data_IF_470290425319
#
_entry.id   IF_470290425319
#
_cell.length_a   1.000
_cell.length_b   1.000
_cell.length_c   1.000
_cell.angle_alpha   90.00
_cell.angle_beta   90.00
_cell.angle_gamma   90.00
#
_symmetry.space_group_name_H-M   'P 1'
#
loop_
_entity.id
_entity.type
_entity.pdbx_description
1 polymer ?
#
# COMPACT_ATOMS: atom_id res chain seq x y z
N UNK A 1 -19.98 9.28 14.51
CA UNK A 1 -18.52 10.04 14.50
C UNK A 1 -18.17 9.91 12.79
N UNK A 2 -17.92 11.31 12.42
CA UNK A 2 -17.30 11.46 11.24
C UNK A 2 -16.20 11.19 10.81
N UNK A 3 -15.70 9.95 10.52
CA UNK A 3 -14.57 9.61 10.54
C UNK A 3 -13.32 10.29 9.45
N UNK A 4 -11.79 10.54 9.79
CA UNK A 4 -10.85 11.22 9.08
C UNK A 4 -10.70 10.57 7.91
N UNK A 5 -10.42 11.23 6.49
CA UNK A 5 -10.18 10.46 5.11
C UNK A 5 -8.90 11.27 5.16
N UNK A 6 -7.87 10.65 4.88
CA UNK A 6 -6.52 11.22 4.24
C UNK A 6 -6.08 10.97 2.62
N UNK A 7 -6.25 12.22 2.07
CA UNK A 7 -6.05 12.32 0.54
C UNK A 7 -4.68 12.07 0.41
N UNK A 8 -4.13 11.65 -0.13
CA UNK A 8 -2.63 10.60 -0.87
C UNK A 8 -2.37 11.65 -1.82
N UNK A 9 -1.46 12.60 -2.17
CA UNK A 9 -1.80 13.23 -3.62
C UNK A 9 -0.40 12.76 -4.75
N UNK A 10 0.13 11.75 -4.13
CA UNK A 10 1.14 11.06 -4.72
C UNK A 10 0.77 10.46 -6.36
N UNK A 11 1.27 10.62 -7.04
CA UNK A 11 0.56 9.85 -8.74
C UNK A 11 0.89 8.30 -8.15
N UNK A 12 -0.19 7.53 -8.36
CA UNK A 12 -0.01 6.39 -8.44
C UNK A 12 -0.22 5.45 -9.48
N UNK A 13 0.72 4.51 -10.00
CA UNK A 13 0.76 3.67 -11.13
C UNK A 13 0.51 2.23 -11.08
N UNK A 14 -0.49 1.20 -11.80
CA UNK A 14 -1.09 -0.40 -11.04
C UNK A 14 -0.26 -1.06 -12.25
N UNK A 15 0.30 -2.19 -11.89
CA UNK A 15 1.12 -3.01 -12.85
C UNK A 15 0.56 -3.75 -12.55
N UNK A 16 0.05 -5.12 -13.50
CA UNK A 16 -0.79 -6.22 -13.50
C UNK A 16 0.37 -7.30 -14.39
N UNK A 17 -0.19 -8.37 -13.34
CA UNK A 17 1.33 -9.38 -14.10
C UNK A 17 0.69 -10.81 -13.99
N UNK A 18 0.55 -11.82 -14.82
CA UNK A 18 0.37 -13.07 -14.58
C UNK A 18 1.82 -13.68 -13.87
N UNK A 19 1.14 -14.74 -12.42
CA UNK A 19 1.56 -15.49 -11.68
C UNK A 19 3.34 -15.97 -11.97
N UNK A 20 3.21 -16.83 -13.43
CA UNK A 20 4.09 -17.32 -14.25
C UNK A 20 5.27 -16.81 -14.53
N UNK A 21 4.77 -15.00 -14.92
CA UNK A 21 5.94 -14.15 -15.51
C UNK A 21 6.59 -13.21 -14.32
N UNK A 22 5.61 -13.15 -13.25
CA UNK A 22 6.18 -12.56 -11.89
C UNK A 22 8.08 -12.20 -11.45
N UNK A 23 9.04 -13.67 -12.01
CA UNK A 23 9.92 -14.25 -11.48
C UNK A 23 10.96 -12.89 -12.33
N UNK A 24 10.26 -12.15 -13.64
CA UNK A 24 10.88 -11.14 -14.50
C UNK A 24 10.97 -9.78 -13.52
N UNK A 25 10.50 -9.51 -12.63
CA UNK A 25 9.70 -8.81 -12.13
C UNK A 25 10.33 -8.68 -10.60
N UNK A 26 10.85 -9.76 -10.40
CA UNK A 26 11.75 -10.13 -8.83
C UNK A 26 12.62 -8.93 -8.46
N UNK A 27 13.83 -8.79 -9.18
CA UNK A 27 14.68 -7.80 -8.81
C UNK A 27 14.32 -5.98 -8.51
N UNK A 28 13.21 -5.38 -9.61
CA UNK A 28 12.15 -4.70 -9.54
C UNK A 28 11.85 -4.19 -8.54
N UNK A 29 10.87 -5.62 -7.63
CA UNK A 29 9.83 -5.58 -6.13
C UNK A 29 11.25 -5.77 -5.36
N UNK A 30 12.06 -6.45 -5.24
CA UNK A 30 13.06 -6.25 -4.72
C UNK A 30 13.41 -5.08 -3.90
N UNK A 31 14.31 -4.08 -5.05
CA UNK A 31 14.41 -2.51 -4.99
C UNK A 31 13.29 -1.76 -3.99
N UNK A 32 12.03 -2.15 -4.73
CA UNK A 32 11.13 -1.41 -3.92
C UNK A 32 10.84 -1.83 -1.81
N UNK A 33 11.44 -2.75 -2.40
CA UNK A 33 11.43 -3.42 -0.66
C UNK A 33 12.04 -2.67 0.22
N UNK A 34 13.58 -2.95 -0.71
CA UNK A 34 14.63 -2.30 0.09
C UNK A 34 14.27 -0.57 -0.10
N UNK A 35 13.99 0.18 -0.81
CA UNK A 35 14.54 1.56 -0.85
C UNK A 35 13.01 1.84 0.51
N UNK A 36 12.19 1.30 0.53
CA UNK A 36 10.87 1.20 1.32
C UNK A 36 11.83 1.34 2.83
N UNK A 37 12.93 0.47 3.26
CA UNK A 37 13.35 0.44 4.57
C UNK A 37 14.50 1.70 4.37
N UNK A 38 15.75 2.07 3.38
CA UNK A 38 16.04 3.17 3.53
C UNK A 38 15.80 4.71 3.48
N UNK A 39 14.83 5.06 3.37
CA UNK A 39 13.90 6.20 3.80
C UNK A 39 13.68 6.36 5.19
N UNK A 40 13.18 5.28 6.23
CA UNK A 40 13.27 5.52 7.27
C UNK A 40 14.51 5.59 8.17
N UNK A 41 16.06 5.51 8.04
CA UNK A 41 17.13 5.57 8.23
C UNK A 41 17.47 7.16 8.73
N UNK A 42 17.25 7.91 7.76
CA UNK A 42 17.12 9.40 8.24
C UNK A 42 16.86 9.95 8.84
N UNK A 43 15.32 9.60 9.69
CA UNK A 43 14.62 9.75 10.93
C UNK A 43 15.10 9.54 11.90
N UNK A 44 16.18 8.66 11.90
CA UNK A 44 16.24 8.15 13.14
C UNK A 44 17.81 8.77 13.17
N UNK A 45 18.50 8.88 12.69
CA UNK A 45 19.67 10.03 12.66
C UNK A 45 19.55 11.30 13.36
N UNK A 46 18.44 12.00 13.60
CA UNK A 46 18.56 13.30 14.00
C UNK A 46 18.17 13.00 15.17
N UNK A 47 17.20 12.11 15.40
CA UNK A 47 16.93 12.17 16.85
C UNK A 47 18.18 11.71 18.25
N UNK A 48 19.07 11.51 17.63
CA UNK A 48 20.18 10.45 18.40
C UNK A 48 21.06 11.44 19.01
N UNK A 49 21.13 12.87 18.12
CA UNK A 49 21.93 13.99 18.07
C UNK A 49 21.62 15.31 19.21
N UNK A 50 20.76 15.01 19.64
CA UNK A 50 19.68 15.74 20.44
C UNK A 50 19.71 15.72 21.72
N UNK A 51 19.96 14.84 21.85
CA UNK A 51 20.28 13.96 23.85
C UNK A 51 21.93 14.07 24.25
N UNK A 52 22.73 14.81 23.71
CA UNK A 52 24.27 14.89 24.42
C UNK A 52 24.50 16.19 24.51
N UNK A 53 23.92 16.99 25.23
CA UNK A 53 23.94 18.07 25.99
C UNK A 53 23.45 18.66 27.26
N UNK A 54 23.50 17.74 28.64
CA UNK A 54 23.29 18.07 29.76
C UNK A 54 24.52 17.57 31.01
N UNK A 55 24.95 18.44 31.84
CA UNK A 55 26.10 17.94 32.65
C UNK A 55 27.87 18.06 32.50
N UNK A 56 28.36 18.53 32.46
CA UNK A 56 29.83 18.66 33.17
C UNK A 56 29.63 20.10 33.80
N UNK A 57 29.63 20.26 35.35
CA UNK A 57 29.97 21.35 35.89
C UNK A 57 31.20 21.45 36.45
N UNK A 58 31.49 22.93 36.54
CA UNK A 58 32.72 23.63 36.28
C UNK A 58 33.35 22.64 37.56
N UNK A 59 34.86 22.90 37.80
CA UNK A 59 35.37 22.74 39.01
C UNK A 59 37.05 23.51 38.54
N UNK A 60 37.36 25.00 38.43
CA UNK A 60 38.76 25.20 38.25
C UNK A 60 39.34 25.02 39.65
N UNK A 61 41.02 24.20 39.29
CA UNK A 61 41.90 24.39 40.22
C UNK A 61 43.53 24.68 39.54
N UNK A 62 43.99 25.26 39.24
CA UNK A 62 45.15 26.09 38.79
C UNK A 62 46.39 24.89 39.67
N UNK A 63 47.02 24.72 38.85
CA UNK A 63 48.72 24.11 39.14
C UNK A 63 49.61 24.58 38.41
N UNK A 64 50.39 25.52 37.68
CA UNK A 64 51.41 25.53 37.27
C UNK A 64 52.84 25.14 37.43
N UNK A 65 53.17 24.00 36.41
CA UNK A 65 54.82 23.96 36.84
C UNK A 65 55.46 23.79 35.61
N UNK A 66 56.09 24.77 35.52
CA UNK A 66 56.86 25.08 34.08
C UNK A 66 58.16 23.89 34.06
N UNK A 67 58.45 23.17 33.22
CA UNK A 67 60.00 23.39 33.22
C UNK A 67 60.42 22.87 31.46
N UNK A 68 61.01 24.17 31.30
CA UNK A 68 61.61 24.31 29.29
C UNK A 68 63.11 23.20 29.39
N UNK A 69 63.54 23.24 28.04
CA UNK A 69 64.45 22.83 27.54
C UNK A 69 64.56 22.09 26.53
N UNK A 70 64.27 22.26 25.35
CA UNK A 70 65.30 22.80 24.09
C UNK A 70 66.02 21.95 23.27
N UNK A 71 65.54 21.28 22.27
CA UNK A 71 67.11 21.49 20.88
C UNK A 71 66.19 20.76 19.42
N UNK A 72 65.67 21.44 18.77
CA UNK A 72 66.73 21.99 17.57
C UNK A 72 66.75 20.77 16.74
N UNK A 73 66.26 20.22 15.49
CA UNK A 73 66.58 21.44 14.09
C UNK A 73 65.31 20.33 13.19
N UNK A 74 64.49 21.12 12.20
CA UNK A 74 65.68 21.83 10.60
C UNK A 74 64.35 22.17 10.42
N UNK A 75 64.45 23.26 9.40
CA UNK A 75 63.88 24.46 8.73
C UNK A 75 64.01 24.29 7.33
N UNK A 76 62.76 23.83 6.57
CA UNK A 76 63.24 23.93 4.79
C UNK A 76 61.62 24.59 4.84
N UNK A 77 61.82 25.46 3.65
CA UNK A 77 60.97 26.93 2.98
C UNK A 77 59.75 26.22 2.18
N UNK A 78 58.95 27.02 2.04
CA UNK A 78 57.90 27.35 1.06
C UNK A 78 57.18 25.85 0.28
N UNK A 79 55.88 26.32 0.27
CA UNK A 79 55.42 26.91 -0.96
C UNK A 79 54.02 26.86 -0.20
N UNK A 80 53.05 28.51 -0.29
CA UNK A 80 51.72 28.51 -0.32
C UNK A 80 50.80 28.16 -1.52
N UNK A 81 50.14 27.27 -1.94
CA UNK A 81 49.46 27.01 -3.15
C UNK A 81 47.84 27.47 -2.49
N UNK A 82 47.41 28.60 -2.52
CA UNK A 82 45.99 28.68 -2.28
C UNK A 82 45.58 28.21 -3.73
N UNK A 83 44.19 27.24 -2.79
CA UNK A 83 43.40 26.68 -3.76
C UNK A 83 41.79 26.83 -3.02
N UNK A 84 40.96 27.70 -4.21
CA UNK A 84 39.77 28.08 -4.25
C UNK A 84 38.85 27.46 -4.42
N UNK A 85 38.01 27.04 -3.07
CA UNK A 85 36.85 26.32 -2.66
C UNK A 85 35.84 27.05 -3.03
N UNK A 86 35.57 27.45 -4.36
CA UNK A 86 34.32 27.52 -5.60
C UNK A 86 33.77 26.85 -6.40
N UNK A 87 33.56 25.64 -5.70
CA UNK A 87 31.96 24.88 -6.38
C UNK A 87 31.10 24.63 -5.37
N UNK A 88 30.37 25.80 -5.39
CA UNK A 88 29.08 26.00 -4.96
C UNK A 88 27.97 24.57 -5.35
N UNK A 89 28.46 23.10 -4.55
CA UNK A 89 27.70 22.57 -4.76
C UNK A 89 26.02 22.67 -4.57
N UNK A 90 25.06 23.30 -5.30
CA UNK A 90 23.64 23.78 -5.03
C UNK A 90 23.02 22.80 -4.57
N UNK A 91 23.08 22.65 -3.01
CA UNK A 91 22.44 22.09 -2.07
C UNK A 91 21.06 22.69 -2.33
N UNK A 92 20.27 21.25 -3.31
CA UNK A 92 18.95 21.71 -3.34
C UNK A 92 18.06 21.03 -1.83
N UNK A 93 17.89 22.12 -1.26
CA UNK A 93 16.84 21.62 0.16
C UNK A 93 16.06 20.81 -0.74
N UNK A 94 16.32 19.34 0.03
CA UNK A 94 15.46 18.08 0.24
C UNK A 94 14.29 18.51 0.75
N UNK A 95 13.20 19.38 0.49
CA UNK A 95 11.78 19.22 1.48
C UNK A 95 11.77 17.52 1.93
N UNK A 96 11.21 17.86 3.26
CA UNK A 96 11.04 16.75 4.15
C UNK A 96 9.89 16.24 3.40
N UNK A 97 9.20 16.68 2.74
CA UNK A 97 7.83 15.59 2.10
C UNK A 97 7.92 15.01 0.83
N UNK A 98 9.49 15.33 0.25
CA UNK A 98 9.72 14.12 -1.02
C UNK A 98 10.22 12.57 -0.60
N UNK A 99 10.66 12.27 1.08
CA UNK A 99 10.39 11.18 1.52
C UNK A 99 9.35 10.37 1.81
N UNK A 100 8.65 10.51 2.12
CA UNK A 100 7.32 10.24 2.64
C UNK A 100 6.43 9.90 1.23
N UNK A 101 6.37 10.65 0.29
CA UNK A 101 5.98 10.63 -1.50
C UNK A 101 5.92 9.13 -1.64
N UNK A 102 7.29 8.51 -1.62
CA UNK A 102 7.31 6.70 -2.03
C UNK A 102 7.35 5.30 -1.41
N UNK A 103 6.35 5.96 -0.11
CA UNK A 103 6.40 4.63 1.06
C UNK A 103 5.05 3.65 0.64
N UNK A 104 4.31 4.35 0.09
CA UNK A 104 2.90 3.21 -0.57
C UNK A 104 3.18 2.39 -1.38
N UNK A 105 3.21 1.15 -1.24
CA UNK A 105 3.09 0.27 -1.95
C UNK A 105 2.10 -0.97 -2.00
N UNK A 106 1.90 -1.32 -2.92
CA UNK A 106 1.13 -2.46 -2.51
C UNK A 106 1.13 -3.78 -3.63
N UNK A 107 1.52 -4.96 -3.26
CA UNK A 107 2.02 -6.14 -3.75
C UNK A 107 1.56 -7.30 -3.37
N UNK A 108 0.31 -7.64 -4.68
CA UNK A 108 -0.86 -8.81 -4.08
C UNK A 108 -0.96 -10.01 -5.08
N UNK A 109 -0.17 -10.98 -4.41
CA UNK A 109 0.22 -12.72 -4.99
C UNK A 109 -1.62 -13.08 -5.19
N UNK A 110 -2.58 -13.47 -5.99
CA UNK A 110 -3.44 -14.47 -6.26
C UNK A 110 -3.02 -15.39 -6.86
N UNK A 111 -3.61 -16.65 -6.89
CA UNK A 111 -3.77 -17.35 -7.54
C UNK A 111 -3.33 -17.04 -9.46
N UNK A 112 -3.73 -16.21 -10.14
CA UNK A 112 -4.35 -15.92 -11.20
C UNK A 112 -3.63 -14.65 -11.57
N UNK A 113 -3.52 -13.94 -10.83
CA UNK A 113 -2.34 -12.49 -10.91
C UNK A 113 -1.77 -12.17 -10.16
N UNK A 114 -0.01 -10.86 -10.67
CA UNK A 114 0.06 -10.39 -9.20
C UNK A 114 -0.07 -8.58 -10.04
N UNK A 115 -0.94 -7.87 -8.67
CA UNK A 115 -0.84 -6.85 -8.87
C UNK A 115 0.20 -5.94 -7.97
N UNK A 116 0.62 -4.98 -8.38
CA UNK A 116 1.92 -3.93 -8.23
C UNK A 116 1.05 -2.67 -8.08
N UNK A 117 1.14 -2.11 -7.07
CA UNK A 117 0.62 -0.25 -7.07
C UNK A 117 2.02 0.12 -6.31
N UNK A 118 2.58 1.57 -6.58
CA UNK A 118 3.31 2.28 -6.25
C UNK A 118 3.72 3.10 -6.68
N UNK A 119 4.44 4.74 -6.42
CA UNK A 119 4.52 5.66 -6.75
C UNK A 119 4.71 5.62 -8.62
N UNK A 120 4.15 6.38 -9.50
CA UNK A 120 4.58 6.38 -10.78
C UNK A 120 5.97 6.96 -11.01
N UNK A 121 7.16 7.39 -10.00
CA UNK A 121 7.98 7.62 -9.63
C UNK A 121 8.90 6.50 -9.63
N UNK A 122 8.79 5.78 -9.34
CA UNK A 122 8.99 4.17 -8.11
C UNK A 122 8.67 3.15 -9.72
N UNK A 123 7.58 3.26 -10.09
CA UNK A 123 7.17 2.38 -11.24
C UNK A 123 8.42 3.10 -12.38
N UNK A 124 8.15 3.74 -12.95
CA UNK A 124 9.24 4.26 -14.17
C UNK A 124 10.47 3.82 -13.94
N UNK A 125 11.16 4.01 -12.54
CA UNK A 125 12.62 3.90 -12.09
C UNK A 125 12.90 2.37 -11.79
N UNK A 126 11.97 1.52 -11.43
CA UNK A 126 12.08 0.45 -11.22
C UNK A 126 11.69 -0.61 -11.94
N UNK A 127 10.36 -0.62 -12.61
CA UNK A 127 9.60 -1.78 -13.64
C UNK A 127 9.38 -1.22 -14.96
N UNK A 128 9.74 0.25 -15.43
CA UNK A 128 10.79 0.01 -16.66
C UNK A 128 11.24 -0.74 -18.20
N UNK A 129 12.52 -1.11 -17.04
CA UNK A 129 13.18 -1.98 -18.38
C UNK A 129 12.51 -3.45 -18.66
N UNK A 130 11.69 -4.46 -17.16
CA UNK A 130 11.13 -5.64 -17.19
C UNK A 130 10.07 -5.39 -18.03
N UNK A 131 9.21 -4.41 -17.84
CA UNK A 131 8.15 -4.19 -18.75
C UNK A 131 8.09 -3.74 -20.33
N UNK A 132 9.31 -2.84 -20.52
CA UNK A 132 9.60 -3.23 -21.81
C UNK A 132 10.59 -4.42 -22.60
N UNK A 133 11.10 -5.61 -21.75
CA UNK A 133 11.36 -6.98 -22.35
C UNK A 133 10.06 -7.40 -22.41
N UNK A 134 8.70 -7.18 -21.52
CA UNK A 134 7.83 -7.65 -21.83
C UNK A 134 7.39 -7.68 -23.28
N UNK A 135 7.66 -6.85 -23.67
CA UNK A 135 6.64 -5.96 -24.73
C UNK A 135 7.49 -6.45 -25.93
N UNK A 136 8.93 -6.58 -25.71
CA UNK A 136 9.95 -7.16 -26.90
C UNK A 136 9.81 -8.40 -27.06
N UNK A 137 9.14 -9.02 -26.34
CA UNK A 137 8.91 -10.36 -25.87
C UNK A 137 7.05 -11.17 -26.59
N UNK A 138 6.21 -9.67 -26.78
CA UNK A 138 5.33 -9.84 -27.13
C UNK A 138 4.07 -10.58 -25.80
N UNK A 139 4.67 -10.86 -24.14
CA UNK A 139 3.67 -10.71 -23.34
C UNK A 139 2.63 -10.22 -23.05
N UNK A 140 1.25 -10.51 -23.48
CA UNK A 140 0.11 -9.84 -23.75
C UNK A 140 -0.77 -9.70 -22.30
N UNK A 141 0.07 -10.66 -21.42
CA UNK A 141 -0.80 -10.60 -19.74
C UNK A 141 0.23 -10.20 -18.85
N UNK A 142 1.36 -9.20 -19.39
CA UNK A 142 1.91 -7.94 -18.23
C UNK A 142 1.58 -6.36 -18.93
N UNK A 143 0.88 -5.72 -18.10
CA UNK A 143 0.36 -4.75 -18.19
C UNK A 143 0.19 -3.76 -17.13
N UNK A 144 0.79 -2.67 -18.05
CA UNK A 144 1.24 -0.71 -17.10
C UNK A 144 -0.11 -0.58 -17.44
N UNK A 145 -1.07 -0.21 -16.51
CA UNK A 145 -2.47 0.58 -16.66
C UNK A 145 -1.80 2.15 -16.55
N UNK A 146 -2.47 2.69 -18.10
CA UNK A 146 -2.03 4.00 -18.45
C UNK A 146 -2.25 5.47 -17.60
N UNK A 147 -3.47 4.93 -16.93
CA UNK A 147 -4.08 5.99 -15.90
C UNK A 147 -3.17 6.39 -14.54
N UNK A 148 -3.00 7.42 -14.32
CA UNK A 148 -2.43 7.70 -13.12
C UNK A 148 -3.79 7.97 -11.71
N UNK A 149 -3.62 7.21 -10.33
CA UNK A 149 -4.55 7.14 -9.56
C UNK A 149 -3.85 7.87 -8.52
N UNK A 150 -5.00 8.56 -7.63
CA UNK A 150 -4.97 8.75 -5.76
C UNK A 150 -5.18 7.98 -5.41
N UNK A 151 -4.52 8.19 -3.88
CA UNK A 151 -5.30 7.40 -2.94
C UNK A 151 -5.78 8.07 -1.86
N UNK A 152 -7.11 7.70 -1.33
CA UNK A 152 -7.71 8.19 -0.32
C UNK A 152 -7.52 7.33 1.09
N UNK A 153 -7.08 6.95 1.77
CA UNK A 153 -6.85 6.44 2.93
C UNK A 153 -7.57 6.62 3.99
N UNK A 154 -8.45 5.46 4.72
CA UNK A 154 -9.31 5.74 5.70
C UNK A 154 -8.35 4.73 7.07
N UNK A 155 -8.18 5.57 7.96
CA UNK A 155 -7.76 4.56 9.51
C UNK A 155 -9.00 3.33 9.93
N UNK A 156 -8.56 2.31 9.63
CA UNK A 156 -9.87 1.32 10.30
C UNK A 156 -9.30 0.93 11.89
N UNK A 157 -10.43 1.60 12.58
CA UNK A 157 -10.38 1.29 13.55
C UNK A 157 -10.88 0.23 14.55
N UNK A 158 -10.57 -0.70 13.73
CA UNK A 158 -10.67 -2.06 14.08
C UNK A 158 -12.11 -2.50 14.69
N UNK A 159 -13.27 -1.67 14.59
CA UNK A 159 -14.59 -1.92 14.87
C UNK A 159 -15.70 -2.67 13.31
N UNK A 160 -16.91 -2.87 13.87
CA UNK A 160 -17.78 -3.83 13.02
C UNK A 160 -17.74 -2.82 11.79
N UNK A 161 -17.68 -1.47 12.09
CA UNK A 161 -17.99 -0.77 10.77
C UNK A 161 -17.39 -0.53 9.54
N UNK A 162 -15.95 -1.51 9.70
CA UNK A 162 -15.65 -2.06 8.30
C UNK A 162 -16.70 -2.09 6.92
N UNK A 163 -17.27 -2.89 7.49
CA UNK A 163 -18.29 -2.94 5.96
C UNK A 163 -19.04 -2.57 5.68
N UNK A 164 -19.52 -1.53 6.46
CA UNK A 164 -20.42 -0.05 5.91
C UNK A 164 -19.50 0.71 5.31
N UNK A 165 -18.49 1.03 5.82
CA UNK A 165 -17.33 1.84 5.49
C UNK A 165 -17.33 1.92 4.15
N UNK A 166 -16.93 0.16 3.43
CA UNK A 166 -16.71 -0.08 2.28
C UNK A 166 -17.44 0.55 1.22
N UNK A 167 -19.04 1.07 1.81
CA UNK A 167 -20.26 1.18 0.91
C UNK A 167 -20.53 2.49 0.82
N UNK A 168 -19.82 3.28 2.15
CA UNK A 168 -20.14 4.69 2.40
C UNK A 168 -18.55 5.51 1.27
N UNK A 169 -17.84 4.70 1.11
CA UNK A 169 -16.71 5.00 0.05
C UNK A 169 -17.04 4.87 -1.17
N UNK A 170 -17.29 3.62 -1.36
CA UNK A 170 -17.60 2.61 -3.10
C UNK A 170 -19.23 3.49 -3.72
N UNK A 171 -19.95 3.50 -2.67
CA UNK A 171 -21.06 3.97 -3.57
C UNK A 171 -21.34 4.98 -4.26
N UNK A 172 -21.20 6.51 -3.15
CA UNK A 172 -21.06 7.32 -3.54
C UNK A 172 -20.53 7.46 -5.27
N UNK A 173 -19.06 7.25 -5.49
CA UNK A 173 -18.42 7.04 -6.31
C UNK A 173 -19.33 6.42 -7.30
N UNK A 174 -19.10 5.55 -7.19
CA UNK A 174 -20.20 4.99 -8.15
C UNK A 174 -21.37 5.29 -9.07
N UNK A 175 -22.41 5.56 -8.01
CA UNK A 175 -23.46 6.56 -8.41
C UNK A 175 -23.27 8.30 -9.12
N UNK A 176 -21.90 8.25 -9.10
CA UNK A 176 -21.06 8.98 -9.75
C UNK A 176 -20.26 8.75 -11.44
N UNK A 177 -20.19 7.80 -11.51
CA UNK A 177 -19.77 6.93 -12.46
C UNK A 177 -17.63 7.42 -12.51
N UNK A 178 -17.40 6.89 -11.48
CA UNK A 178 -15.96 7.25 -10.75
C UNK A 178 -15.69 5.70 -10.80
N UNK A 179 -14.83 5.22 -11.55
CA UNK A 179 -13.87 3.85 -11.57
C UNK A 179 -13.02 4.17 -9.84
N UNK A 180 -12.92 2.79 -9.32
CA UNK A 180 -12.68 2.74 -8.60
C UNK A 180 -11.72 1.24 -8.15
N UNK A 181 -10.31 1.23 -7.85
CA UNK A 181 -10.01 0.31 -6.76
C UNK A 181 -9.90 0.20 -5.21
N UNK A 182 -10.50 -1.00 -4.80
CA UNK A 182 -10.60 -1.02 -3.59
C UNK A 182 -9.65 -1.48 -2.58
N UNK A 183 -8.77 -1.49 -1.58
CA UNK A 183 -8.22 -2.21 -1.02
C UNK A 183 -8.34 -2.37 0.52
N UNK A 184 -8.88 -3.27 1.24
CA UNK A 184 -8.97 -3.56 2.60
C UNK A 184 -7.35 -4.04 3.36
N UNK A 185 -6.97 -2.91 4.25
CA UNK A 185 -5.76 -3.34 5.08
C UNK A 185 -6.21 -3.81 6.22
N UNK A 186 -5.08 -3.92 7.55
CA UNK A 186 -5.12 -4.40 8.46
C UNK A 186 -5.44 -3.02 9.68
N UNK A 187 -4.66 -2.33 8.57
CA UNK A 187 -4.66 -0.94 9.19
C UNK A 187 -5.69 -0.25 8.71
N UNK A 188 -5.79 0.34 7.45
CA UNK A 188 -6.62 1.51 6.96
C UNK A 188 -7.30 0.80 5.57
N UNK A 189 -8.12 1.30 5.49
CA UNK A 189 -9.18 0.95 3.99
C UNK A 189 -8.48 1.95 3.06
N UNK A 190 -8.73 1.42 1.89
CA UNK A 190 -7.81 2.26 0.65
C UNK A 190 -8.41 2.27 -0.47
N UNK A 191 -9.27 3.45 -1.00
CA UNK A 191 -9.70 3.48 -2.28
C UNK A 191 -8.54 4.59 -3.49
N UNK A 192 -8.28 3.80 -4.39
CA UNK A 192 -7.68 4.33 -5.19
C UNK A 192 -8.37 5.11 -6.49
N UNK A 193 -8.38 6.07 -7.05
CA UNK A 193 -9.35 6.79 -8.43
C UNK A 193 -8.40 7.43 -9.14
N UNK A 194 -9.36 7.12 -10.70
CA UNK A 194 -8.52 7.87 -11.31
C UNK A 194 -8.12 9.89 -11.49
N UNK A 195 -7.30 10.42 -11.17
CA UNK A 195 -6.61 11.33 -10.89
C UNK A 195 -7.58 12.92 -11.27
N UNK A 196 -8.04 12.88 -12.38
CA UNK A 196 -8.96 13.74 -13.37
C UNK A 196 -10.45 14.10 -12.35
N UNK A 197 -10.62 12.71 -11.50
CA UNK A 197 -11.88 13.10 -11.02
C UNK A 197 -11.58 13.89 -9.47
N UNK A 198 -10.30 14.09 -9.09
CA UNK A 198 -9.93 14.36 -7.82
C UNK A 198 -10.86 15.65 -6.83
N UNK A 199 -10.97 16.41 -7.74
CA UNK A 199 -11.88 17.84 -7.09
C UNK A 199 -13.47 17.01 -7.45
N UNK A 200 -14.22 16.39 -7.94
CA UNK A 200 -15.35 15.43 -7.45
C UNK A 200 -15.33 14.20 -7.08
N UNK A 201 -14.26 13.54 -6.27
CA UNK A 201 -14.22 12.59 -5.65
C UNK A 201 -14.01 13.37 -3.96
N UNK A 202 -13.28 14.44 -4.11
CA UNK A 202 -13.32 15.11 -2.68
C UNK A 202 -14.86 15.67 -2.06
N UNK A 203 -15.49 16.59 -3.32
CA UNK A 203 -16.44 17.22 -3.19
C UNK A 203 -17.60 16.22 -2.70
N UNK A 204 -17.72 14.83 -3.39
CA UNK A 204 -19.01 13.74 -3.25
C UNK A 204 -18.64 13.14 -1.83
N UNK A 205 -16.97 13.13 -1.18
CA UNK A 205 -17.11 12.45 -0.04
C UNK A 205 -17.01 13.19 1.31
N UNK A 206 -16.92 14.64 1.05
CA UNK A 206 -17.10 15.99 2.21
C UNK A 206 -18.39 15.64 3.11
N UNK A 207 -19.59 15.12 2.27
CA UNK A 207 -20.69 15.31 2.72
C UNK A 207 -20.71 13.94 4.18
N UNK A 208 -19.56 13.37 4.15
CA UNK A 208 -19.76 12.34 5.00
C UNK A 208 -18.32 12.02 6.17
N UNK A 209 -17.17 12.52 5.30
CA UNK A 209 -16.29 12.59 6.04
C UNK A 209 -15.04 13.55 5.76
N UNK A 210 -14.39 13.63 7.16
CA UNK A 210 -13.71 14.66 7.23
C UNK A 210 -12.19 14.57 6.06
N UNK A 211 -11.73 15.52 5.50
CA UNK A 211 -10.33 15.54 5.18
C UNK A 211 -9.56 16.68 6.12
N UNK A 212 -8.29 15.86 6.70
CA UNK A 212 -7.53 16.20 7.13
C UNK A 212 -6.68 17.37 6.49
N UNK A 213 -7.22 18.01 5.27
CA UNK A 213 -6.66 18.81 4.50
C UNK A 213 -7.97 19.81 4.02
N UNK A 214 -7.92 20.82 4.48
CA UNK A 214 -9.14 21.64 3.99
C UNK A 214 -9.03 22.07 2.46
N UNK A 215 -9.81 21.92 1.43
CA UNK A 215 -9.99 22.28 -0.08
C UNK A 215 -10.97 23.33 -0.63
N UNK A 216 -10.71 24.68 -0.93
CA UNK A 216 -11.26 25.23 -1.51
C UNK A 216 -12.07 24.60 -2.68
N UNK A 217 -13.25 24.46 -2.75
CA UNK A 217 -14.29 24.38 -3.35
C UNK A 217 -14.83 24.75 -4.40
N UNK A 218 -14.43 24.73 -5.83
CA UNK A 218 -14.97 25.54 -6.95
C UNK A 218 -16.25 25.08 -7.01
N UNK A 219 -17.60 26.05 -7.19
CA UNK A 219 -19.16 25.71 -7.15
C UNK A 219 -19.06 25.02 -8.51
N UNK A 220 -18.61 24.54 -9.44
CA UNK A 220 -18.65 24.93 -10.57
C UNK A 220 -18.76 22.88 -11.45
N UNK A 221 -18.10 22.22 -10.52
CA UNK A 221 -18.46 20.64 -10.53
C UNK A 221 -19.95 20.51 -10.60
N UNK A 222 -20.69 20.19 -11.52
CA UNK A 222 -21.50 19.54 -11.57
C UNK A 222 -22.10 18.10 -10.81
N UNK A 223 -22.32 18.14 -9.69
CA UNK A 223 -22.44 16.15 -9.23
C UNK A 223 -23.67 15.88 -9.39
N UNK A 224 -23.98 15.48 -10.86
CA UNK A 224 -25.02 14.22 -11.49
C UNK A 224 -24.64 12.88 -10.54
N UNK A 225 -25.72 12.96 -9.15
CA UNK A 225 -25.54 11.38 -8.78
C UNK A 225 -26.61 11.29 -9.39
N UNK A 226 -26.52 9.52 -9.81
CA UNK A 226 -27.60 8.23 -10.54
C UNK A 226 -27.55 7.68 -9.79
N UNK A 227 -28.25 6.90 -9.11
CA UNK A 227 -28.95 6.31 -8.34
C UNK A 227 -28.27 4.79 -9.00
N UNK A 228 -27.40 3.89 -8.10
CA UNK A 228 -26.81 2.52 -8.74
C UNK A 228 -27.48 1.92 -9.33
N UNK A 229 -27.44 1.19 -10.35
CA UNK A 229 -28.15 0.06 -11.07
C UNK A 229 -27.40 -1.51 -10.67
N UNK A 230 -27.44 -1.38 -9.55
CA UNK A 230 -27.16 -3.25 -9.60
C UNK A 230 -27.19 -3.98 -10.39
N UNK A 231 -28.52 -3.97 -10.90
CA UNK A 231 -29.19 -4.60 -11.68
C UNK A 231 -28.63 -5.05 -12.75
N UNK A 232 -27.78 -4.02 -13.52
CA UNK A 232 -27.30 -3.36 -15.02
C UNK A 232 -25.57 -4.18 -14.76
N UNK A 233 -25.22 -3.86 -13.70
CA UNK A 233 -24.05 -4.47 -13.31
C UNK A 233 -24.19 -6.39 -12.75
N UNK A 234 -24.77 -6.20 -12.59
CA UNK A 234 -24.59 -7.77 -12.59
C UNK A 234 -25.32 -8.67 -13.36
N UNK A 235 -25.96 -7.99 -14.63
CA UNK A 235 -26.24 -8.38 -15.75
C UNK A 235 -25.30 -8.59 -16.48
N UNK A 236 -24.37 -7.60 -16.54
CA UNK A 236 -23.29 -7.26 -17.25
C UNK A 236 -21.89 -8.54 -16.56
N UNK A 237 -22.22 -8.51 -15.46
CA UNK A 237 -21.28 -9.51 -15.11
C UNK A 237 -21.81 -11.41 -15.74
N UNK A 238 -23.32 -11.48 -15.94
CA UNK A 238 -23.93 -12.76 -16.19
C UNK A 238 -23.45 -12.75 -17.69
N UNK A 239 -23.33 -11.84 -18.26
CA UNK A 239 -22.98 -11.93 -20.00
C UNK A 239 -22.04 -11.63 -20.27
N UNK A 240 -21.02 -11.74 -19.21
CA UNK A 240 -19.52 -12.21 -19.29
C UNK A 240 -18.96 -13.19 -18.88
N UNK A 241 -20.38 -13.96 -18.85
CA UNK A 241 -19.96 -15.34 -17.61
C UNK A 241 -19.29 -15.07 -16.36
N UNK A 242 -18.93 -14.07 -15.64
CA UNK A 242 -18.62 -13.47 -14.52
C UNK A 242 -19.36 -14.45 -13.20
N UNK A 243 -19.10 -14.94 -12.01
CA UNK A 243 -19.37 -15.75 -11.42
C UNK A 243 -18.44 -16.32 -9.92
N UNK A 244 -18.82 -15.41 -9.19
CA UNK A 244 -17.69 -15.53 -8.15
C UNK A 244 -18.04 -17.40 -7.48
N UNK A 245 -16.21 -17.33 -7.23
CA UNK A 245 -15.96 -18.30 -6.92
C UNK A 245 -14.87 -18.75 -5.64
N UNK A 246 -15.56 -19.18 -4.60
CA UNK A 246 -15.17 -19.38 -3.02
C UNK A 246 -14.41 -20.61 -3.17
N UNK A 247 -12.97 -20.16 -2.28
CA UNK A 247 -11.65 -21.04 -1.86
C UNK A 247 -11.89 -21.73 -0.89
N UNK A 248 -12.79 -22.46 -0.49
CA UNK A 248 -13.02 -22.96 0.61
C UNK A 248 -11.86 -23.83 1.28
N UNK A 249 -10.65 -24.31 0.51
CA UNK A 249 -9.37 -24.89 1.17
C UNK A 249 -8.40 -23.71 1.19
N UNK A 250 -8.22 -22.59 0.76
CA UNK A 250 -7.82 -21.84 1.37
C UNK A 250 -8.07 -20.85 2.77
N UNK A 251 -7.20 -20.92 3.68
CA UNK A 251 -7.62 -20.71 4.68
C UNK A 251 -6.24 -19.28 5.44
N UNK A 252 -6.78 -17.81 4.80
CA UNK A 252 -5.85 -17.14 5.10
C UNK A 252 -6.42 -16.47 6.58
N UNK A 253 -5.15 -15.21 6.76
CA UNK A 253 -5.18 -14.61 7.89
C UNK A 253 -4.76 -13.02 7.34
N UNK A 254 -5.63 -11.67 7.82
CA UNK A 254 -5.53 -10.64 7.38
C UNK A 254 -4.82 -9.97 8.74
N UNK A 255 -3.51 -9.49 8.86
CA UNK A 255 -3.01 -9.37 9.98
C UNK A 255 -2.07 -7.98 9.60
N UNK A 256 -1.43 -7.25 10.76
CA UNK A 256 -0.44 -6.36 10.42
C UNK A 256 1.08 -6.83 10.92
N UNK A 257 2.15 -6.16 10.30
CA UNK A 257 3.39 -6.32 10.74
C UNK A 257 3.51 -5.44 12.20
N UNK A 258 3.78 -5.74 13.47
CA UNK A 258 4.34 -4.75 14.59
C UNK A 258 5.16 -3.75 14.30
N UNK A 259 4.84 -2.63 15.08
CA UNK A 259 5.68 -1.54 14.62
C UNK A 259 6.91 -1.25 14.69
N UNK A 260 7.91 -2.34 15.71
CA UNK A 260 8.65 -2.04 15.39
C UNK A 260 9.42 -3.73 14.69
N UNK A 261 8.50 -4.25 13.98
CA UNK A 261 9.34 -5.52 13.16
C UNK A 261 8.79 -4.91 12.20
N UNK A 262 8.37 -4.02 11.06
CA UNK A 262 7.97 -3.34 10.11
C UNK A 262 9.60 -3.79 9.02
N UNK A 263 10.32 -3.28 9.90
CA UNK A 263 11.78 -3.70 8.42
C UNK A 263 12.32 -4.82 8.29
N UNK A 264 11.95 -5.84 9.75
CA UNK A 264 12.37 -7.13 9.51
C UNK A 264 11.12 -7.91 8.75
N UNK A 265 10.13 -7.73 8.72
CA UNK A 265 8.66 -8.01 8.08
C UNK A 265 9.19 -8.18 6.32
N UNK A 266 9.94 -6.57 6.28
CA UNK A 266 9.98 -6.32 4.35
C UNK A 266 11.05 -7.10 3.96
N UNK A 267 12.05 -7.44 5.77
CA UNK A 267 13.19 -8.26 4.92
C UNK A 267 13.08 -9.82 4.65
N UNK A 268 12.24 -10.44 5.91
CA UNK A 268 11.73 -11.83 5.52
C UNK A 268 10.69 -11.54 4.13
N UNK A 269 10.13 -10.88 3.75
CA UNK A 269 9.15 -10.84 2.47
C UNK A 269 10.23 -10.88 1.43
N UNK A 270 11.23 -9.88 1.31
CA UNK A 270 12.25 -10.10 0.19
C UNK A 270 12.93 -11.66 -0.15
N UNK A 271 13.20 -12.25 1.02
CA UNK A 271 13.70 -13.61 1.07
C UNK A 271 12.60 -14.20 0.68
N UNK A 272 11.23 -14.64 0.68
CA UNK A 272 10.56 -14.97 0.30
C UNK A 272 10.23 -14.88 -1.13
N UNK A 273 9.84 -13.82 -1.77
CA UNK A 273 10.08 -13.23 -3.35
C UNK A 273 11.18 -13.57 -3.87
N UNK A 274 12.31 -14.01 -3.20
CA UNK A 274 13.71 -14.13 -3.90
C UNK A 274 13.30 -15.26 -4.49
N UNK A 275 12.39 -16.49 -3.88
CA UNK A 275 12.77 -17.75 -3.57
C UNK A 275 10.99 -18.24 -4.42
N UNK A 276 11.57 -19.14 -5.51
CA UNK A 276 9.99 -19.41 -6.45
C UNK A 276 9.35 -20.49 -5.71
N UNK A 277 9.76 -21.33 -4.77
CA UNK A 277 8.85 -22.49 -4.03
C UNK A 277 8.34 -21.71 -3.09
N UNK A 278 8.63 -20.62 -2.28
CA UNK A 278 8.12 -20.35 -0.96
C UNK A 278 6.51 -19.04 -1.22
N UNK A 279 6.77 -18.52 -2.34
CA UNK A 279 5.77 -17.47 -2.32
C UNK A 279 4.03 -18.12 -2.34
N UNK A 280 3.18 -17.71 -1.56
CA UNK A 280 2.02 -18.28 -0.83
C UNK A 280 1.36 -17.98 -2.30
N UNK A 281 -0.17 -18.87 -2.35
CA UNK A 281 -1.21 -18.49 -3.44
C UNK A 281 -1.20 -17.39 -3.21
N UNK A 282 -1.94 -16.75 -2.50
CA UNK A 282 -2.65 -15.77 -1.77
C UNK A 282 -0.97 -15.11 -0.67
N UNK A 283 -0.63 -14.16 -1.33
CA UNK A 283 0.13 -13.39 -0.77
C UNK A 283 0.02 -11.43 -0.66
N UNK A 284 0.15 -11.37 0.19
CA UNK A 284 0.14 -9.55 -0.03
C UNK A 284 0.11 -8.76 0.99
N UNK A 285 1.44 -7.63 0.38
CA UNK A 285 1.82 -6.52 1.44
C UNK A 285 1.42 -5.30 0.86
N UNK A 286 0.44 -4.56 2.18
CA UNK A 286 0.58 -2.95 1.97
C UNK A 286 0.77 -2.42 2.74
N UNK A 287 1.93 -1.08 2.48
CA UNK A 287 2.65 -0.40 3.43
C UNK A 287 1.77 1.12 2.72
N UNK A 288 1.52 1.83 3.69
CA UNK A 288 1.02 3.16 3.93
C UNK A 288 1.76 4.07 4.52
N UNK A 289 2.21 3.80 5.51
CA UNK A 289 3.50 4.46 6.39
C UNK A 289 4.40 3.81 6.92
N UNK A 290 5.31 4.23 7.35
CA UNK A 290 6.84 3.89 8.10
C UNK A 290 6.31 2.56 8.84
N UNK A 291 5.55 2.97 10.09
CA UNK A 291 5.00 2.24 10.76
C UNK A 291 3.61 0.75 10.68
N UNK A 292 3.31 1.34 9.79
CA UNK A 292 2.17 -0.03 9.15
C UNK A 292 2.49 -0.49 8.06
N UNK A 293 2.79 -2.13 8.21
CA UNK A 293 2.72 -3.36 6.97
C UNK A 293 1.56 -4.00 7.35
N UNK A 294 0.47 -3.84 6.63
CA UNK A 294 -0.68 -5.07 6.38
C UNK A 294 -0.40 -6.24 5.36
N UNK A 295 -0.18 -7.16 5.85
CA UNK A 295 -0.17 -8.59 5.60
C UNK A 295 -1.31 -9.25 5.19
N UNK A 296 -1.39 -9.63 4.11
CA UNK A 296 -2.00 -11.10 3.68
C UNK A 296 -1.14 -12.63 3.80
N UNK A 297 -1.25 -13.71 5.13
CA UNK A 297 -0.29 -14.45 4.82
C UNK A 297 -1.82 -15.80 4.86
N UNK A 298 -0.95 -17.37 5.01
CA UNK A 298 -1.69 -18.45 5.17
C UNK A 298 -2.22 -18.72 6.43
N UNK A 299 -3.44 -18.81 6.54
CA UNK A 299 -3.79 -19.00 8.24
C UNK A 299 -2.77 -20.38 9.08
N UNK A 300 -2.53 -21.21 8.54
CA UNK A 300 -1.54 -22.17 8.69
C UNK A 300 -0.38 -21.75 10.03
N UNK A 301 -0.23 -21.91 10.74
CA UNK A 301 0.79 -21.73 12.05
C UNK A 301 2.12 -22.29 10.93
N UNK A 302 2.70 -23.51 10.93
CA UNK A 302 3.50 -24.47 10.23
C UNK A 302 3.55 -23.53 8.93
N UNK A 303 3.14 -22.91 8.38
CA UNK A 303 3.55 -21.94 6.47
C UNK A 303 3.35 -21.13 7.25
N UNK A 304 3.24 -20.10 7.93
CA UNK A 304 3.77 -18.90 8.55
C UNK A 304 4.59 -18.77 9.60
N UNK A 305 5.00 -19.60 10.41
CA UNK A 305 6.54 -20.18 10.83
C UNK A 305 7.00 -20.28 9.46
N UNK A 306 7.82 -20.56 8.40
CA UNK A 306 8.81 -21.71 7.66
C UNK A 306 8.90 -20.08 6.97
N UNK A 307 7.51 -19.00 6.81
CA UNK A 307 7.77 -17.60 6.27
C UNK A 307 8.42 -16.45 6.94
N UNK A 308 8.34 -17.12 8.61
CA UNK A 308 9.17 -15.88 9.23
C UNK A 308 8.28 -15.16 10.09
N UNK A 309 7.28 -15.41 9.55
CA UNK A 309 6.03 -14.66 10.37
C UNK A 309 5.30 -15.34 11.48
N UNK A 310 5.70 -16.19 13.02
CA UNK A 310 4.96 -16.03 13.83
C UNK A 310 4.21 -15.16 14.96
N UNK A 311 3.80 -15.59 15.34
CA UNK A 311 2.34 -14.92 16.18
C UNK A 311 3.21 -13.28 16.74
N UNK A 312 4.29 -13.93 17.59
CA UNK A 312 5.34 -12.70 17.84
C UNK A 312 5.25 -11.48 17.37
N UNK A 313 5.29 -11.80 16.01
CA UNK A 313 6.03 -10.66 14.65
C UNK A 313 4.41 -10.16 14.20
N UNK A 314 3.31 -10.22 14.45
CA UNK A 314 2.22 -9.97 14.06
C UNK A 314 0.92 -9.42 15.13
N UNK A 315 -0.05 -8.74 14.53
CA UNK A 315 -1.02 -8.14 15.16
C UNK A 315 -2.62 -8.67 14.30
N UNK A 316 -3.25 -8.20 15.37
CA UNK A 316 -4.41 -8.64 15.20
C UNK A 316 -4.82 -10.21 15.56
N UNK A 317 -5.69 -10.21 15.85
CA UNK A 317 -6.30 -11.64 16.06
C UNK A 317 -6.35 -12.91 15.43
N UNK A 318 -4.89 -13.58 16.07
CA UNK A 318 -4.51 -14.68 15.29
C UNK A 318 -5.69 -15.94 15.01
N UNK A 319 -6.75 -16.35 15.67
CA UNK A 319 -7.92 -16.78 15.78
C UNK A 319 -8.75 -16.37 14.33
N UNK A 320 -8.64 -15.36 13.81
CA UNK A 320 -9.45 -15.03 12.29
C UNK A 320 -9.24 -15.88 10.93
N UNK A 321 -10.08 -16.25 11.21
CA UNK A 321 -9.93 -17.21 9.21
C UNK A 321 -10.32 -16.57 8.43
N UNK A 322 -10.06 -16.28 7.44
CA UNK A 322 -10.61 -15.63 5.81
C UNK A 322 -10.82 -16.09 4.65
N UNK A 323 -11.69 -16.59 4.18
CA UNK A 323 -11.76 -17.65 2.82
C UNK A 323 -12.04 -16.74 1.67
N UNK A 324 -10.85 -16.55 0.83
CA UNK A 324 -11.38 -15.92 -0.48
C UNK A 324 -12.07 -16.34 -1.36
N UNK A 325 -12.60 -15.03 -2.04
CA UNK A 325 -13.82 -15.47 -2.87
C UNK A 325 -13.26 -15.13 -4.07
N UNK A 326 -13.10 -15.44 -5.15
CA UNK A 326 -12.36 -15.01 -6.53
C UNK A 326 -13.39 -14.51 -7.20
N UNK A 327 -13.48 -13.39 -8.23
CA UNK A 327 -13.94 -12.76 -9.11
C UNK A 327 -13.46 -12.48 -10.44
N UNK A 328 -13.64 -13.08 -11.90
CA UNK A 328 -12.76 -13.36 -12.52
C UNK A 328 -13.23 -11.70 -13.56
N UNK A 329 -11.97 -10.83 -14.04
CA UNK A 329 -12.92 -9.48 -14.14
C UNK A 329 -12.22 -9.07 -15.53
N UNK A 330 -11.16 -10.33 -15.73
CA UNK A 330 -10.55 -10.25 -17.15
C UNK A 330 -11.35 -9.39 -18.77
N UNK A 331 -12.44 -9.59 -18.10
CA UNK A 331 -13.08 -9.54 -19.22
C UNK A 331 -13.97 -8.18 -19.57
N UNK A 332 -13.71 -7.79 -18.39
CA UNK A 332 -14.57 -6.58 -18.45
C UNK A 332 -13.36 -4.90 -18.45
N UNK A 333 -13.88 -3.94 -18.96
CA UNK A 333 -13.00 -2.98 -19.52
C UNK A 333 -12.83 -2.07 -17.57
N UNK A 334 -11.11 -1.91 -17.27
CA UNK A 334 -10.69 -1.63 -16.07
C UNK A 334 -11.44 -0.54 -15.58
N UNK A 335 -11.97 0.47 -16.46
CA UNK A 335 -12.91 1.55 -15.93
C UNK A 335 -14.34 1.13 -15.62
N UNK A 336 -14.76 -0.11 -15.91
CA UNK A 336 -15.85 -0.79 -15.14
C UNK A 336 -16.44 -0.19 -13.55
N UNK A 337 -17.08 0.41 -13.36
CA UNK A 337 -18.02 1.38 -12.08
C UNK A 337 -19.29 0.24 -11.72
N UNK A 338 -18.84 0.89 -9.93
CA UNK A 338 -20.19 0.03 -9.40
C UNK A 338 -19.71 -1.66 -9.13
N UNK A 339 -18.50 -2.22 -9.43
CA UNK A 339 -18.45 -3.52 -9.09
C UNK A 339 -18.34 -3.78 -7.46
N UNK A 340 -17.06 -3.06 -6.76
CA UNK A 340 -17.33 -3.03 -5.98
C UNK A 340 -18.29 -3.14 -4.95
N UNK A 341 -19.13 -1.79 -5.18
CA UNK A 341 -20.30 -1.10 -4.23
C UNK A 341 -21.17 -2.20 -4.65
N UNK A 342 -21.61 -2.82 -5.33
CA UNK A 342 -22.74 -3.64 -5.83
C UNK A 342 -22.40 -5.10 -5.55
N UNK A 343 -21.41 -5.32 -5.43
CA UNK A 343 -21.06 -6.57 -4.33
C UNK A 343 -20.95 -6.51 -3.13
N UNK A 344 -20.40 -5.64 -2.75
CA UNK A 344 -20.88 -5.13 -1.01
C UNK A 344 -21.69 -4.94 -0.73
N UNK A 345 -23.20 -4.38 -1.37
CA UNK A 345 -24.72 -3.87 -0.79
C UNK A 345 -25.55 -5.34 -1.03
N UNK A 346 -25.41 -6.47 -2.02
CA UNK A 346 -25.43 -7.28 -2.17
C UNK A 346 -25.27 -8.06 -0.52
N UNK A 347 -23.82 -8.05 -0.48
CA UNK A 347 -23.24 -9.07 0.47
C UNK A 347 -24.00 -8.63 1.66
N UNK A 348 -23.76 -7.57 1.82
CA UNK A 348 -24.33 -6.59 3.50
C UNK A 348 -25.74 -6.42 3.84
N UNK A 349 -26.02 -6.04 2.63
CA UNK A 349 -27.83 -6.12 2.88
C UNK A 349 -28.63 -7.75 3.04
N UNK A 350 -28.18 -8.45 2.12
CA UNK A 350 -28.99 -9.72 2.45
C UNK A 350 -27.96 -10.67 3.58
N UNK A 351 -27.19 -10.10 4.18
CA UNK A 351 -26.28 -10.06 5.90
C UNK A 351 -26.87 -9.42 6.92
N UNK A 352 -28.09 -9.26 6.44
CA UNK A 352 -28.96 -8.07 7.75
C UNK A 352 -27.86 -6.68 8.42
N UNK A 353 -26.70 -6.50 7.44
CA UNK A 353 -25.68 -5.42 7.64
C UNK A 353 -24.95 -6.24 8.84
N UNK A 354 -24.60 -7.85 8.87
CA UNK A 354 -23.62 -8.25 10.12
C UNK A 354 -22.48 -9.01 9.03
N UNK A 355 -22.05 -9.32 7.93
CA UNK A 355 -21.69 -9.61 7.60
C UNK A 355 -20.29 -9.25 7.48
N UNK A 356 -18.95 -9.09 7.88
CA UNK A 356 -17.91 -8.52 8.10
C UNK A 356 -17.42 -8.95 6.46
N UNK A 357 -16.76 -7.76 6.10
CA UNK A 357 -15.89 -8.15 4.55
C UNK A 357 -15.30 -7.27 3.89
N UNK A 358 -13.91 -7.84 3.35
CA UNK A 358 -12.70 -7.24 3.34
C UNK A 358 -12.20 -7.51 1.93
N UNK A 359 -11.87 -6.41 1.10
CA UNK A 359 -12.18 -6.42 -0.59
C UNK A 359 -10.72 -6.00 -1.24
N UNK A 360 -10.43 -6.88 -2.63
CA UNK A 360 -9.14 -6.04 -3.00
C UNK A 360 -9.56 -6.70 -4.28
N UNK A 361 -9.41 -5.04 -5.01
CA UNK A 361 -9.62 -4.91 -6.13
C UNK A 361 -8.17 -5.21 -7.19
N UNK A 362 -7.80 -6.55 -7.25
CA UNK A 362 -6.95 -6.44 -8.39
C UNK A 362 -7.24 -6.02 -9.82
N UNK A 363 -5.64 -5.77 -10.74
CA UNK A 363 -6.31 -5.28 -12.03
C UNK A 363 -7.14 -6.45 -12.77
N UNK A 364 -7.22 -7.17 -12.98
CA UNK A 364 -7.77 -8.77 -13.85
C UNK A 364 -8.90 -9.01 -12.70
N UNK A 365 -9.27 -8.85 -11.74
CA UNK A 365 -9.96 -9.66 -10.27
C UNK A 365 -10.05 -8.85 -9.28
N UNK A 366 -11.37 -9.30 -8.29
CA UNK A 366 -11.95 -8.75 -7.42
C UNK A 366 -11.50 -10.39 -6.32
N UNK A 367 -11.04 -9.86 -5.04
CA UNK A 367 -10.99 -10.67 -4.30
C UNK A 367 -11.65 -10.27 -3.46
N UNK A 368 -12.81 -10.72 -3.02
CA UNK A 368 -13.67 -10.86 -1.92
C UNK A 368 -13.14 -11.68 -0.66
N UNK A 369 -13.01 -11.08 1.02
CA UNK A 369 -12.68 -11.98 1.83
C UNK A 369 -13.08 -11.85 3.18
N UNK A 370 -14.09 -13.19 3.23
CA UNK A 370 -15.00 -13.11 3.97
C UNK A 370 -14.84 -13.82 5.40
N UNK A 371 -14.75 -13.72 6.85
CA UNK A 371 -14.74 -14.41 7.98
C UNK A 371 -15.37 -15.90 7.62
N UNK A 372 -14.90 -16.92 8.06
CA UNK A 372 -15.17 -18.20 7.68
C UNK A 372 -16.49 -18.63 8.35
N UNK A 373 -16.97 -17.84 9.53
CA UNK A 373 -18.06 -17.81 10.45
C UNK A 373 -19.38 -17.46 9.19
N UNK A 374 -18.90 -16.76 8.15
CA UNK A 374 -20.08 -16.00 7.23
C UNK A 374 -20.29 -16.63 6.14
N UNK A 375 -19.39 -17.98 5.73
CA UNK A 375 -19.15 -18.56 4.70
C UNK A 375 -20.69 -19.10 4.18
N UNK A 376 -21.26 -19.70 5.13
CA UNK A 376 -22.62 -21.01 4.38
C UNK A 376 -23.60 -19.40 4.20
N UNK A 377 -23.48 -17.92 4.83
CA UNK A 377 -24.99 -17.39 4.32
C UNK A 377 -23.91 -16.51 3.00
N UNK A 378 -23.05 -16.62 3.12
CA UNK A 378 -22.62 -15.76 1.59
C UNK A 378 -22.36 -16.74 0.69
N UNK A 379 -22.48 -18.10 0.31
CA UNK A 379 -22.38 -19.01 -0.06
C UNK A 379 -24.30 -18.95 -0.75
N UNK A 380 -24.43 -18.76 0.03
CA UNK A 380 -26.18 -18.69 -0.31
C UNK A 380 -26.68 -17.51 -1.25
N UNK A 381 -26.32 -16.58 -1.14
CA UNK A 381 -26.45 -15.19 -1.41
C UNK A 381 -25.73 -14.94 -3.23
N UNK A 382 -24.37 -14.88 -2.95
CA UNK A 382 -23.42 -15.78 -4.35
C UNK A 382 -24.15 -17.04 -5.67
N UNK A 383 -24.67 -17.22 -5.22
CA UNK A 383 -25.33 -18.28 -5.71
C UNK A 383 -26.42 -17.57 -6.84
N UNK A 384 -27.19 -16.58 -6.41
CA UNK A 384 -27.74 -15.58 -7.11
C UNK A 384 -27.64 -14.62 -7.81
N UNK A 385 -26.09 -14.28 -7.96
CA UNK A 385 -25.25 -13.52 -8.71
C UNK A 385 -24.77 -14.29 -9.46
#
# INVERSE_FOLDING_TARGET
MTSQIQLNTIKLSILSLSREKSWLFTNSILQLLYHSIEEYKDEDEVNCNNQNNLDDSDNDYDDEYSSSSISSYESDENLRKSIDNTSKIKIEDKTENQDQDDLFFHISYTPCEVTIICSKRLMSKLFSNPIQLCKELNFDDVELIEQDFLSLIVESDGSFDKSLRILELTKPLSENNISLFYLSSHFNDIVLFPIQFKNKVVKILHEKFEFETAFDFDDDDDISAHELNELEIFEKLKKNYISPIINERVKLLLTGSRSNEVKNSILKIAKILSTTNLIPKYFTITRTSFTELSLILPKSTKKRAKLGFDAKYIIGSVQDTIIPITIDLHQLPIDTTGIVASLANKLIKNGDNLIELNYFSMAKSGIIMVPIENLELVSSILKNI
#
